data_IF_900571413702
#
_entry.id   IF_900571413702
#
_cell.length_a   1.000
_cell.length_b   1.000
_cell.length_c   1.000
_cell.angle_alpha   90.00
_cell.angle_beta   90.00
_cell.angle_gamma   90.00
#
_symmetry.space_group_name_H-M   'P 1'
#
loop_
_entity.id
_entity.type
_entity.pdbx_description
1 polymer ?
#
# COMPACT_ATOMS: atom_id res chain seq x y z
N UNK A 1 12.29 -5.49 17.57
CA UNK A 1 12.41 -4.95 16.53
C UNK A 1 11.20 -3.59 16.58
N UNK A 2 11.80 -2.64 14.86
CA UNK A 2 11.66 -1.04 15.15
C UNK A 2 10.04 -1.12 15.36
N UNK A 3 9.70 0.04 14.84
CA UNK A 3 8.52 0.33 14.19
C UNK A 3 8.14 0.45 12.65
N UNK A 4 9.30 1.05 12.38
CA UNK A 4 9.47 1.01 10.71
C UNK A 4 9.43 -0.25 10.34
N UNK A 5 10.08 -1.61 10.81
CA UNK A 5 9.47 -2.77 10.22
C UNK A 5 8.92 -3.60 10.33
N UNK A 6 7.90 -2.76 11.56
CA UNK A 6 6.58 -3.54 11.21
C UNK A 6 5.61 -2.99 10.43
N UNK A 7 6.40 -1.72 9.87
CA UNK A 7 5.34 -0.69 8.85
C UNK A 7 5.58 -1.38 7.47
N UNK A 8 6.73 -2.53 7.67
CA UNK A 8 6.86 -2.98 6.56
C UNK A 8 5.84 -4.24 5.96
N UNK A 9 5.73 -5.06 7.65
CA UNK A 9 4.66 -5.86 7.84
C UNK A 9 2.54 -5.34 7.05
N UNK A 10 2.74 -4.36 7.98
CA UNK A 10 1.41 -3.80 7.82
C UNK A 10 1.23 -3.51 5.95
N UNK A 11 2.04 -2.86 5.30
CA UNK A 11 2.00 -2.36 3.99
C UNK A 11 2.30 -3.59 3.65
N UNK A 12 2.59 -4.83 3.88
CA UNK A 12 2.42 -6.34 2.89
C UNK A 12 0.73 -6.72 3.09
N UNK A 13 0.08 -6.41 4.52
CA UNK A 13 -0.89 -6.60 4.58
C UNK A 13 -1.92 -6.14 3.89
N UNK A 14 -1.75 -4.98 3.75
CA UNK A 14 -2.92 -3.90 2.87
C UNK A 14 -3.61 -4.01 1.48
N UNK A 15 -2.18 -4.44 0.69
CA UNK A 15 -3.34 -5.07 -0.59
C UNK A 15 -3.40 -6.02 -0.69
N UNK A 16 -3.67 -7.36 0.45
CA UNK A 16 -4.49 -8.60 0.28
C UNK A 16 -5.73 -8.06 0.62
N UNK A 17 -5.79 -7.07 1.73
CA UNK A 17 -7.16 -6.47 2.37
C UNK A 17 -8.42 -5.93 1.20
N UNK A 18 -7.17 -5.16 0.36
CA UNK A 18 -8.19 -4.36 -0.50
C UNK A 18 -8.48 -5.53 -1.75
N UNK A 19 -7.75 -6.88 -1.61
CA UNK A 19 -8.48 -7.80 -2.33
C UNK A 19 -9.83 -8.20 -1.71
N UNK A 20 -9.69 -8.50 -0.31
CA UNK A 20 -10.95 -8.56 -0.05
C UNK A 20 -12.20 -7.80 -0.10
N UNK A 21 -12.29 -6.80 0.02
CA UNK A 21 -12.87 -5.18 0.47
C UNK A 21 -13.79 -5.77 -1.36
N UNK A 22 -12.71 -6.03 -2.17
CA UNK A 22 -12.96 -5.98 -3.92
C UNK A 22 -14.03 -6.93 -4.42
N UNK A 23 -13.42 -8.29 -3.49
CA UNK A 23 -14.52 -9.64 -2.93
C UNK A 23 -15.64 -9.47 -2.57
N UNK A 24 -15.65 -8.65 -1.42
CA UNK A 24 -16.97 -8.59 -0.50
C UNK A 24 -17.58 -7.79 -1.18
N UNK A 25 -17.45 -6.93 -1.89
CA UNK A 25 -17.85 -5.59 -2.62
C UNK A 25 -18.85 -5.91 -3.49
N UNK A 26 -18.33 -6.76 -4.76
CA UNK A 26 -18.62 -7.66 -5.65
C UNK A 26 -20.57 -8.38 -5.55
N UNK A 27 -20.56 -8.74 -4.30
CA UNK A 27 -22.09 -9.34 -4.23
C UNK A 27 -22.00 -10.67 -4.70
N UNK A 28 -21.14 -11.12 -5.53
CA UNK A 28 -21.47 -12.59 -6.18
C UNK A 28 -20.20 -13.41 -5.91
N UNK A 29 -19.23 -13.01 -5.14
CA UNK A 29 -17.65 -13.83 -4.84
C UNK A 29 -18.67 -14.86 -4.61
N UNK A 30 -17.83 -16.23 -4.86
CA UNK A 30 -18.60 -17.53 -4.11
C UNK A 30 -17.36 -18.54 -4.66
N UNK A 31 -18.14 -20.34 -3.97
CA UNK A 31 -17.04 -20.97 -4.46
C UNK A 31 -16.25 -21.60 -6.04
N UNK A 32 -17.37 -20.87 -6.91
CA UNK A 32 -16.65 -21.02 -8.05
C UNK A 32 -15.85 -19.86 -8.78
N UNK A 33 -16.51 -18.89 -8.32
CA UNK A 33 -14.97 -17.59 -8.35
C UNK A 33 -13.85 -17.93 -7.81
N UNK A 34 -13.90 -18.68 -6.92
CA UNK A 34 -12.41 -19.42 -5.91
C UNK A 34 -11.90 -19.90 -6.69
N UNK A 35 -11.94 -20.55 -7.65
CA UNK A 35 -11.06 -21.56 -8.66
C UNK A 35 -10.04 -20.37 -9.26
N UNK A 36 -10.77 -19.50 -10.20
CA UNK A 36 -9.50 -18.83 -10.57
C UNK A 36 -9.79 -17.12 -9.83
N UNK A 37 -9.73 -16.85 -9.01
CA UNK A 37 -9.63 -16.07 -8.19
C UNK A 37 -9.41 -14.50 -8.77
N UNK A 38 -8.27 -14.55 -9.62
CA UNK A 38 -7.59 -13.40 -10.61
C UNK A 38 -8.56 -13.07 -11.67
N UNK A 39 -8.93 -13.95 -12.65
CA UNK A 39 -9.56 -13.32 -13.41
C UNK A 39 -11.28 -13.24 -13.11
N UNK A 40 -11.79 -13.46 -11.70
CA UNK A 40 -13.00 -12.83 -11.26
C UNK A 40 -12.70 -11.55 -10.61
N UNK A 41 -11.16 -11.27 -10.06
CA UNK A 41 -11.11 -9.59 -9.99
C UNK A 41 -10.97 -8.62 -11.36
N UNK A 42 -10.44 -9.20 -12.55
CA UNK A 42 -10.15 -8.32 -13.99
C UNK A 42 -11.81 -8.14 -14.40
N UNK A 43 -12.46 -9.09 -14.05
CA UNK A 43 -14.09 -8.71 -14.68
C UNK A 43 -15.18 -7.81 -13.38
N UNK A 44 -14.68 -7.11 -12.80
CA UNK A 44 -15.08 -6.35 -12.02
C UNK A 44 -15.55 -5.33 -12.34
N UNK A 45 -16.21 -4.21 -11.59
CA UNK A 45 -16.73 -3.41 -12.52
C UNK A 45 -16.87 -1.88 -11.34
N UNK A 46 -16.86 -0.77 -11.60
CA UNK A 46 -17.53 -0.22 -10.37
C UNK A 46 -16.54 0.26 -8.97
N UNK A 47 -16.86 0.33 -7.73
CA UNK A 47 -16.39 0.21 -6.95
C UNK A 47 -15.19 -1.16 -6.66
N UNK A 48 -16.00 -2.04 -6.49
CA UNK A 48 -14.71 -3.19 -6.63
C UNK A 48 -13.76 -3.26 -7.59
N UNK A 49 -13.97 -2.74 -8.69
CA UNK A 49 -12.73 -2.20 -9.40
C UNK A 49 -11.82 -2.02 -9.10
N UNK A 50 -12.46 -1.05 -8.25
CA UNK A 50 -11.31 0.37 -7.76
C UNK A 50 -10.37 -0.15 -6.24
N UNK A 51 -11.17 -0.76 -5.70
CA UNK A 51 -10.67 -1.37 -5.07
C UNK A 51 -9.63 -2.68 -5.23
N UNK A 52 -9.54 -3.55 -6.26
CA UNK A 52 -8.97 -4.21 -6.75
C UNK A 52 -7.67 -3.54 -7.48
N UNK A 53 -8.20 -2.43 -8.03
CA UNK A 53 -6.86 -1.27 -8.66
C UNK A 53 -5.94 -1.01 -7.39
N UNK A 54 -6.50 -0.52 -6.26
CA UNK A 54 -5.97 -0.05 -5.37
C UNK A 54 -5.03 -1.40 -4.51
N UNK A 55 -5.10 -2.70 -4.79
CA UNK A 55 -4.30 -3.71 -4.73
C UNK A 55 -3.23 -3.71 -5.60
N UNK A 56 -3.64 -3.65 -6.75
CA UNK A 56 -2.31 -3.95 -7.71
C UNK A 56 -1.38 -2.55 -7.47
N UNK A 57 -1.68 -1.24 -7.51
CA UNK A 57 -0.74 -0.43 -6.42
C UNK A 57 -0.27 -0.73 -6.01
N UNK A 58 -0.97 -1.19 -4.42
CA UNK A 58 0.00 -1.78 -3.49
C UNK A 58 1.17 -2.65 -3.57
N UNK A 59 0.77 -3.42 -4.53
CA UNK A 59 1.63 -4.13 -4.84
C UNK A 59 2.96 -3.88 -5.92
N UNK A 60 2.54 -2.86 -6.24
CA UNK A 60 3.70 -2.37 -7.48
C UNK A 60 4.56 -1.37 -6.44
N UNK A 61 4.04 -0.53 -5.32
CA UNK A 61 4.87 0.36 -4.46
C UNK A 61 5.54 -0.53 -3.48
N UNK A 62 5.28 -1.47 -2.43
CA UNK A 62 5.38 -2.39 -1.48
C UNK A 62 6.91 -3.04 -1.87
N UNK A 63 7.58 -3.45 -2.84
CA UNK A 63 8.46 -3.95 -2.91
C UNK A 63 9.97 -2.73 -2.79
N UNK A 64 9.52 -1.19 -3.15
CA UNK A 64 10.27 0.34 -3.08
C UNK A 64 10.22 0.68 -1.47
N UNK A 65 9.51 0.38 -0.99
CA UNK A 65 9.02 0.65 0.52
C UNK A 65 10.01 -0.03 1.50
N UNK A 66 9.36 -1.29 1.12
CA UNK A 66 10.92 -2.36 2.22
C UNK A 66 11.63 -2.53 1.64
N UNK A 67 12.40 -2.24 0.50
CA UNK A 67 13.76 -2.05 0.17
C UNK A 67 14.04 -1.03 0.94
N UNK A 68 13.64 0.26 1.01
CA UNK A 68 13.91 1.33 1.77
C UNK A 68 13.88 1.73 2.85
N UNK A 69 13.26 1.26 3.68
CA UNK A 69 13.40 0.62 4.80
C UNK A 69 14.61 -0.10 5.57
N UNK A 70 14.16 -1.43 4.96
CA UNK A 70 15.15 -2.56 5.36
C UNK A 70 17.22 -1.87 4.51
N UNK A 71 17.35 -0.85 3.90
CA UNK A 71 18.38 -0.13 3.59
C UNK A 71 19.02 1.10 4.95
N UNK A 72 18.05 1.56 5.59
CA UNK A 72 17.91 2.57 6.31
C UNK A 72 18.44 1.76 7.80
N UNK A 73 17.81 0.98 7.78
CA UNK A 73 18.03 -0.22 8.65
C UNK A 73 19.17 -0.79 9.08
N UNK A 74 19.95 -0.33 7.87
CA UNK A 74 21.23 -1.85 7.63
C UNK A 74 22.50 -0.33 7.93
N UNK A 75 22.02 0.26 7.29
CA UNK A 75 22.75 1.66 6.93
C UNK A 75 23.35 2.25 8.46
N UNK A 76 21.98 2.44 9.16
CA UNK A 76 22.28 2.42 10.62
C UNK A 76 22.57 4.28 10.58
N UNK A 77 22.92 4.69 9.67
CA UNK A 77 23.26 6.52 9.99
C UNK A 77 22.05 7.33 10.46
N UNK A 78 20.58 6.70 9.70
CA UNK A 78 19.34 8.06 10.17
C UNK A 78 19.25 7.07 11.53
N UNK A 79 18.59 8.52 12.59
CA UNK A 79 18.06 8.57 13.95
C UNK A 79 16.89 7.82 13.86
N UNK A 80 16.82 6.76 14.89
CA UNK A 80 15.91 5.53 14.92
C UNK A 80 14.40 5.82 15.15
N UNK A 81 14.12 7.45 15.73
CA UNK A 81 12.97 7.82 15.74
C UNK A 81 12.49 8.17 14.21
N UNK A 82 13.48 9.08 13.24
CA UNK A 82 13.26 9.02 12.42
C UNK A 82 12.38 8.24 11.38
N UNK A 83 13.42 7.03 11.33
CA UNK A 83 12.90 6.04 10.38
C UNK A 83 11.28 5.70 10.84
N UNK A 84 10.85 5.61 12.16
CA UNK A 84 9.57 5.18 12.97
C UNK A 84 8.98 6.22 12.07
N UNK A 85 8.87 7.32 12.14
CA UNK A 85 8.05 8.38 11.54
C UNK A 85 8.04 8.59 10.26
N UNK A 86 8.90 8.28 9.30
CA UNK A 86 9.02 8.28 8.11
C UNK A 86 8.20 6.67 7.81
N UNK A 87 7.78 5.99 8.41
CA UNK A 87 7.33 4.36 8.13
C UNK A 87 5.78 4.62 8.57
N UNK A 88 5.46 5.36 9.82
CA UNK A 88 4.13 5.38 10.17
C UNK A 88 3.47 6.38 8.93
N UNK A 89 4.15 7.38 8.95
CA UNK A 89 3.73 8.75 7.43
C UNK A 89 3.46 7.63 6.00
N UNK A 90 4.25 6.81 5.97
CA UNK A 90 4.17 6.12 4.64
C UNK A 90 2.65 5.44 4.95
N UNK A 91 2.42 4.35 5.88
CA UNK A 91 1.11 3.51 6.02
C UNK A 91 -0.07 4.86 5.98
N UNK A 92 0.07 6.00 6.62
CA UNK A 92 -0.80 6.79 6.40
C UNK A 92 -1.23 7.35 5.06
N UNK A 93 -0.59 7.46 4.51
CA UNK A 93 -0.13 8.01 3.22
C UNK A 93 -1.30 6.72 2.09
N UNK A 94 -0.71 5.62 2.38
CA UNK A 94 -1.39 4.39 1.63
C UNK A 94 -2.79 4.12 2.20
N UNK A 95 -3.12 4.34 3.59
CA UNK A 95 -4.56 4.38 4.14
C UNK A 95 -5.65 5.38 3.26
N UNK A 96 -4.78 6.59 3.13
CA UNK A 96 -5.24 7.75 2.06
C UNK A 96 -5.62 7.60 1.09
N UNK A 97 -4.68 7.04 0.66
CA UNK A 97 -4.72 6.84 -0.97
C UNK A 97 -5.46 5.55 -1.44
N UNK A 98 -5.76 4.42 -0.26
CA UNK A 98 -7.02 3.66 -0.51
C UNK A 98 -8.21 4.37 -0.74
N UNK A 99 -8.22 4.90 0.45
CA UNK A 99 -10.11 5.62 0.53
C UNK A 99 -10.39 6.58 -0.30
N UNK A 100 -8.96 7.33 -0.86
CA UNK A 100 -9.73 8.45 -2.24
C UNK A 100 -9.77 7.45 -3.24
N UNK A 101 -9.04 5.95 -3.84
CA UNK A 101 -9.47 5.41 -4.49
C UNK A 101 -10.85 4.75 -4.66
N UNK A 102 -11.24 4.38 -3.51
CA UNK A 102 -12.69 3.60 -3.14
C UNK A 102 -13.86 4.80 -3.32
N UNK A 103 -13.55 5.94 -2.79
CA UNK A 103 -14.12 7.36 -3.24
C UNK A 103 -14.08 7.81 -4.58
N UNK A 104 -13.96 7.62 -5.50
CA UNK A 104 -13.15 8.10 -6.70
C UNK A 104 -12.41 9.07 -6.80
N UNK A 105 -11.83 9.74 -5.97
CA UNK A 105 -10.81 11.25 -5.73
C UNK A 105 -9.89 11.16 -6.35
N UNK A 106 -9.59 11.18 -7.94
CA UNK A 106 -8.86 11.41 -8.84
C UNK A 106 -7.50 11.93 -8.50
N UNK A 107 -7.91 13.72 -8.06
CA UNK A 107 -6.54 14.74 -7.90
C UNK A 107 -6.03 14.43 -6.71
N UNK A 108 -6.84 13.99 -5.56
CA UNK A 108 -6.16 13.55 -3.88
C UNK A 108 -5.77 11.88 -4.07
N UNK A 109 -6.10 11.27 -4.94
CA UNK A 109 -5.62 9.78 -4.88
C UNK A 109 -3.91 10.23 -5.22
N UNK A 110 -3.94 11.32 -6.66
CA UNK A 110 -2.58 11.34 -7.36
C UNK A 110 -1.85 12.25 -6.50
N UNK A 111 -2.11 13.01 -5.62
CA UNK A 111 -1.57 13.70 -4.30
C UNK A 111 -1.12 12.90 -3.80
N UNK A 112 -1.94 12.06 -2.61
CA UNK A 112 -1.51 11.49 -1.59
C UNK A 112 -0.34 9.92 -2.15
N UNK A 113 -0.22 9.80 -3.58
CA UNK A 113 0.50 9.15 -4.30
C UNK A 113 2.39 9.94 -4.26
N UNK A 114 2.60 10.96 -4.92
CA UNK A 114 3.28 11.78 -5.11
C UNK A 114 4.29 11.61 -3.50
N UNK A 115 2.87 12.28 -2.47
CA UNK A 115 3.65 12.21 -0.91
C UNK A 115 3.98 10.80 -0.48
N UNK A 116 3.32 9.48 -0.87
CA UNK A 116 3.73 8.48 -0.58
C UNK A 116 5.37 7.71 -1.30
N UNK A 117 5.70 8.20 -2.64
CA UNK A 117 6.78 8.29 -2.80
C UNK A 117 8.27 8.80 -2.74
N UNK A 118 7.35 10.51 -2.38
CA UNK A 118 8.73 10.73 -1.41
C UNK A 118 8.84 10.59 -0.25
N UNK A 119 7.93 10.04 0.55
CA UNK A 119 8.64 9.22 1.85
C UNK A 119 9.33 8.01 1.17
N UNK A 120 9.26 6.98 0.35
CA UNK A 120 9.87 6.33 0.32
C UNK A 120 11.62 6.93 0.13
N UNK A 121 11.72 7.61 -1.09
CA UNK A 121 13.10 8.76 -1.53
C UNK A 121 13.30 9.27 -0.05
N UNK A 122 13.00 9.75 0.98
CA UNK A 122 13.11 10.17 2.46
C UNK A 122 14.03 9.47 2.69
N UNK A 123 13.69 8.22 3.06
CA UNK A 123 14.90 7.30 3.72
C UNK A 123 16.12 6.84 3.43
N UNK A 124 16.04 7.22 1.67
CA UNK A 124 16.98 7.37 1.08
C UNK A 124 18.51 8.24 1.58
N UNK A 125 17.39 9.56 1.87
CA UNK A 125 18.61 11.08 2.11
C UNK A 125 18.41 11.15 3.41
N UNK A 126 18.05 10.76 4.68
CA UNK A 126 18.24 10.62 5.72
C UNK A 126 18.92 9.67 6.21
N UNK A 127 19.39 8.69 5.21
CA UNK A 127 20.44 7.37 5.24
C UNK A 127 22.13 7.51 5.31
N UNK A 128 22.28 8.92 4.28
CA UNK A 128 23.27 9.27 4.25
C UNK A 128 23.88 9.73 5.15
#
# INVERSE_FOLDING_TARGET
>A
MTVALWCILVALVLPPLCALIAKLSSGYFGLRANHDPRAFLDKLEGLPRRAHAAQLNGYEAFPAFAAAVLVADIVGNAEQVTQDVLGVMYITSRLLYIICYLADWAVLRSLVWFVGMALIVSFFVVSI
#
